data_IF_997730170394
#
_entry.id   IF_997730170394
#
_cell.length_a   1.000
_cell.length_b   1.000
_cell.length_c   1.000
_cell.angle_alpha   90.00
_cell.angle_beta   90.00
_cell.angle_gamma   90.00
#
_symmetry.space_group_name_H-M   'P 1'
#
loop_
_entity.id
_entity.type
_entity.pdbx_description
1 polymer ?
#
# COMPACT_ATOMS: atom_id res chain seq x y z
N UNK A 1 -9.53 8.88 2.78
CA UNK A 1 -9.34 8.02 2.88
C UNK A 1 -8.93 7.21 1.51
N UNK A 2 -7.94 6.26 2.22
CA UNK A 2 -7.38 5.11 0.85
C UNK A 2 -8.48 4.31 0.45
N UNK A 3 -8.01 3.78 -0.66
CA UNK A 3 -8.80 2.56 -1.50
C UNK A 3 -7.71 1.29 -1.38
N UNK A 4 -8.44 0.46 -2.23
CA UNK A 4 -7.78 -0.73 -2.49
C UNK A 4 -8.53 -1.23 -3.50
N UNK A 5 -8.34 -1.46 -4.97
CA UNK A 5 -8.96 -2.02 -5.91
C UNK A 5 -8.28 -3.23 -6.69
N UNK A 6 -9.51 -4.21 -6.93
CA UNK A 6 -8.42 -5.30 -7.76
C UNK A 6 -8.70 -4.92 -8.86
N UNK A 7 -7.43 -5.53 -9.62
CA UNK A 7 -7.53 -5.41 -10.88
C UNK A 7 -6.59 -6.28 -11.82
N UNK A 8 -6.12 -6.56 -13.48
CA UNK A 8 -5.84 -7.22 -13.99
C UNK A 8 -4.84 -6.67 -14.99
N UNK A 9 -3.51 -6.96 -15.11
CA UNK A 9 -2.54 -6.54 -15.60
C UNK A 9 -2.09 -8.35 -16.54
N UNK A 10 -2.17 -8.73 -17.68
CA UNK A 10 -1.93 -9.81 -18.48
C UNK A 10 -2.30 -10.67 -17.79
N UNK A 11 -3.95 -10.95 -17.83
CA UNK A 11 -4.06 -11.77 -16.75
C UNK A 11 -3.89 -12.53 -15.55
N UNK A 12 -2.96 -11.64 -14.92
CA UNK A 12 -2.62 -12.15 -13.74
C UNK A 12 -3.11 -10.90 -13.05
N UNK A 13 -3.74 -11.24 -11.61
CA UNK A 13 -4.05 -10.34 -10.82
C UNK A 13 -3.52 -9.45 -9.81
N UNK A 14 -4.25 -7.70 -10.05
CA UNK A 14 -3.26 -6.97 -9.31
C UNK A 14 -3.96 -6.44 -7.96
N UNK A 15 -3.46 -5.75 -6.89
CA UNK A 15 -3.66 -4.70 -6.01
C UNK A 15 -3.48 -3.55 -6.17
N UNK A 16 -4.36 -2.81 -6.48
CA UNK A 16 -4.18 -1.47 -5.90
C UNK A 16 -4.91 -0.79 -5.25
N UNK A 17 -3.67 0.03 -4.81
CA UNK A 17 -3.70 0.73 -3.43
C UNK A 17 -3.66 2.50 -3.93
N UNK A 18 -4.28 3.30 -3.51
CA UNK A 18 -4.72 4.37 -3.87
C UNK A 18 -5.15 5.65 -3.00
N UNK A 19 -4.20 6.76 -2.61
CA UNK A 19 -5.00 7.75 -1.73
C UNK A 19 -6.55 8.45 -2.44
N UNK A 20 -6.53 8.68 -3.10
CA UNK A 20 -7.98 9.06 -3.56
C UNK A 20 -8.11 8.38 -5.01
N UNK A 21 -9.41 9.03 -5.60
CA UNK A 21 -9.72 8.33 -6.75
C UNK A 21 -9.43 9.06 -7.74
N UNK A 22 -8.47 10.14 -7.36
CA UNK A 22 -7.68 11.54 -8.66
C UNK A 22 -6.72 10.92 -8.45
N UNK A 23 -5.61 10.02 -7.76
CA UNK A 23 -4.57 9.52 -7.69
C UNK A 23 -3.96 9.24 -9.02
N UNK A 24 -3.24 10.06 -9.60
CA UNK A 24 -2.41 9.67 -11.06
C UNK A 24 -1.66 8.39 -10.99
N UNK A 25 -1.18 8.18 -9.75
CA UNK A 25 0.13 6.89 -9.86
C UNK A 25 -0.30 6.41 -8.62
N UNK A 26 -1.44 5.26 -8.29
CA UNK A 26 -1.68 4.74 -7.47
C UNK A 26 -0.54 3.33 -6.99
N UNK A 27 -0.36 3.08 -6.02
CA UNK A 27 0.67 2.01 -6.37
C UNK A 27 -0.29 0.78 -6.16
N UNK A 28 0.98 -0.29 -7.47
CA UNK A 28 -0.34 -1.09 -7.31
C UNK A 28 0.80 -2.67 -7.27
N UNK A 29 0.73 -3.54 -7.36
CA UNK A 29 1.83 -4.71 -7.14
C UNK A 29 0.75 -6.24 -7.37
N UNK A 30 1.07 -7.22 -7.85
CA UNK A 30 1.16 -8.64 -8.18
C UNK A 30 0.68 -9.56 -6.78
N UNK A 31 0.66 -10.81 -7.28
CA UNK A 31 0.91 -11.89 -6.13
C UNK A 31 1.83 -11.88 -5.50
N UNK A 32 3.06 -12.02 -6.11
CA UNK A 32 4.49 -12.62 -5.30
C UNK A 32 4.79 -11.07 -4.08
N UNK A 33 4.62 -9.44 -4.84
CA UNK A 33 4.64 -8.80 -3.59
C UNK A 33 3.77 -8.63 -2.85
N UNK A 34 2.14 -9.19 -3.13
CA UNK A 34 1.37 -9.27 -1.78
C UNK A 34 1.98 -10.10 -1.19
N UNK A 35 2.34 -11.25 -0.96
CA UNK A 35 2.62 -11.92 -0.40
C UNK A 35 4.13 -11.50 0.75
N UNK A 36 4.95 -11.12 -0.36
CA UNK A 36 6.26 -10.66 0.69
C UNK A 36 5.07 -9.68 1.71
N UNK A 37 5.05 -8.77 1.38
CA UNK A 37 3.74 -7.76 1.99
C UNK A 37 3.74 -8.36 3.19
N UNK A 38 2.51 -9.45 3.04
CA UNK A 38 1.97 -9.96 4.29
C UNK A 38 3.04 -10.58 5.60
N UNK A 39 4.49 -11.34 4.36
CA UNK A 39 5.06 -11.64 5.43
C UNK A 39 6.04 -10.57 6.08
N UNK A 40 6.30 -9.62 5.82
CA UNK A 40 7.01 -8.91 6.71
C UNK A 40 6.11 -7.06 6.98
N UNK A 41 5.16 -7.76 7.40
CA UNK A 41 3.82 -6.78 7.29
C UNK A 41 4.18 -5.89 8.93
N UNK A 42 4.59 -7.05 9.73
CA UNK A 42 5.39 -6.26 10.73
C UNK A 42 6.10 -5.42 11.52
N UNK A 43 7.02 -5.45 9.84
CA UNK A 43 8.48 -4.91 9.50
C UNK A 43 7.58 -3.44 8.86
N UNK A 44 7.07 -3.66 8.46
CA UNK A 44 6.21 -2.17 7.87
C UNK A 44 5.62 -1.56 8.72
N UNK A 45 4.89 -1.86 9.83
CA UNK A 45 4.18 -1.18 10.34
C UNK A 45 5.61 -0.42 11.31
N UNK A 46 6.37 -1.52 11.86
CA UNK A 46 7.33 -0.91 12.68
C UNK A 46 8.77 0.73 11.87
N UNK A 47 8.40 0.06 10.42
CA UNK A 47 9.03 1.72 9.93
C UNK A 47 8.29 2.44 9.72
N UNK A 48 7.10 2.34 9.79
CA UNK A 48 6.17 3.51 9.51
C UNK A 48 6.34 4.18 10.82
N UNK A 49 6.39 3.63 12.34
CA UNK A 49 5.93 3.84 13.65
C UNK A 49 7.58 5.17 13.52
N UNK A 50 8.66 3.89 13.28
CA UNK A 50 9.47 5.03 13.25
C UNK A 50 9.79 6.05 12.39
N UNK A 51 9.50 6.26 11.71
CA UNK A 51 9.27 7.40 10.83
C UNK A 51 8.51 8.21 10.77
N UNK A 52 7.57 8.44 11.65
CA UNK A 52 6.58 8.97 12.24
C UNK A 52 6.93 10.02 12.83
N UNK A 53 6.04 11.17 12.02
CA UNK A 53 6.34 12.88 12.20
C UNK A 53 5.21 12.66 13.53
N UNK A 54 5.86 13.01 14.67
CA UNK A 54 5.06 13.25 16.07
C UNK A 54 3.80 14.97 15.35
N UNK A 55 4.57 15.33 14.78
CA UNK A 55 3.51 16.83 14.81
C UNK A 55 2.59 16.39 13.92
N UNK A 56 2.97 15.43 12.58
CA UNK A 56 2.18 15.20 11.45
C UNK A 56 1.23 14.44 12.10
N UNK A 57 1.49 13.48 13.27
CA UNK A 57 0.53 12.56 13.78
C UNK A 57 -0.25 13.18 14.80
N UNK A 58 0.14 14.48 15.20
CA UNK A 58 -0.90 14.92 15.53
C UNK A 58 -1.79 16.12 14.77
N UNK A 59 -1.39 16.10 13.74
CA UNK A 59 -2.19 17.57 13.37
C UNK A 59 -3.28 16.48 12.61
#
# INVERSE_FOLDING_TARGET
MSEALQSEYKGNPMLVLRYTAADKFPFQFGIKKARLILEHIKAIERFVEEHRDPVKAVA
#
